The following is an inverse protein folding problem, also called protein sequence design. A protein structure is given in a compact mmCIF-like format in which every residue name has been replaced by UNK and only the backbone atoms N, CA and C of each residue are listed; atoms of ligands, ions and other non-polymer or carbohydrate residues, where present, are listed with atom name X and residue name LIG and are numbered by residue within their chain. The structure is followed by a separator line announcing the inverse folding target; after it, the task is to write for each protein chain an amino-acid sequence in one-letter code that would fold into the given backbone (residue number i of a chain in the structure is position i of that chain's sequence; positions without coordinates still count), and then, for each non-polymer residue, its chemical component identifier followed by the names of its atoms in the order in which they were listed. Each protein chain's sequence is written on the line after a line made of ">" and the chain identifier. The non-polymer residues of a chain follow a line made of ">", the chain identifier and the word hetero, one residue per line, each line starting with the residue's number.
data_IF_064298267304
#
_entry.id   IF_064298267304
#
_cell.length_a   1.000
_cell.length_b   1.000
_cell.length_c   1.000
_cell.angle_alpha   90.00
_cell.angle_beta   90.00
_cell.angle_gamma   90.00
#
_symmetry.space_group_name_H-M   'P 1'
#
loop_
_entity.id
_entity.type
_entity.pdbx_description
1 polymer ?
#
# COMPACT_ATOMS: atom_id res chain seq x y z
N UNK A 1 -27.13 38.02 10.20
CA UNK A 1 -26.60 37.77 8.80
C UNK A 1 -25.59 37.25 8.96
N UNK A 2 -25.80 35.90 8.19
CA UNK A 2 -24.55 35.08 7.73
C UNK A 2 -24.81 34.72 6.38
N UNK A 3 -23.78 34.22 5.93
CA UNK A 3 -23.39 34.15 4.21
C UNK A 3 -22.56 35.20 3.13
N UNK A 4 -21.74 35.69 4.10
CA UNK A 4 -21.18 36.90 3.66
C UNK A 4 -19.34 36.28 3.43
N UNK A 5 -19.07 35.91 2.16
CA UNK A 5 -17.80 35.07 1.73
C UNK A 5 -16.42 36.08 2.23
N UNK A 6 -15.49 35.24 2.44
CA UNK A 6 -13.99 36.27 2.55
C UNK A 6 -14.16 37.05 1.24
N UNK A 7 -13.84 38.89 1.48
CA UNK A 7 -13.49 39.48 0.79
C UNK A 7 -13.21 41.44 1.66
N UNK A 8 -13.33 42.26 0.84
CA UNK A 8 -13.93 43.54 0.65
C UNK A 8 -15.18 44.02 0.65
N UNK A 9 -15.35 44.50 1.60
CA UNK A 9 -17.02 44.59 1.76
C UNK A 9 -16.94 46.24 1.75
N UNK A 10 -17.71 47.15 1.12
CA UNK A 10 -17.61 48.56 0.46
C UNK A 10 -19.20 48.72 0.99
N UNK A 11 -19.47 49.58 2.50
CA UNK A 11 -20.55 50.43 2.67
C UNK A 11 -20.51 51.79 2.38
N UNK A 12 -21.22 52.38 1.10
CA UNK A 12 -21.56 53.67 0.75
C UNK A 12 -22.68 54.35 1.53
N UNK A 13 -22.97 55.38 2.48
CA UNK A 13 -24.06 55.76 2.77
C UNK A 13 -23.89 57.09 2.38
N UNK A 14 -25.45 57.70 1.85
CA UNK A 14 -25.15 58.96 1.30
C UNK A 14 -26.65 60.09 1.51
N UNK A 15 -27.00 60.96 2.31
CA UNK A 15 -27.55 61.57 2.65
C UNK A 15 -28.78 62.38 1.65
N UNK A 16 -29.67 63.16 1.98
CA UNK A 16 -30.93 63.66 0.34
C UNK A 16 -29.94 64.73 -0.06
N UNK A 17 -29.01 65.25 0.85
CA UNK A 17 -27.97 66.63 0.48
C UNK A 17 -26.83 66.26 -0.16
N UNK A 18 -26.65 64.99 -0.76
CA UNK A 18 -25.66 64.44 -1.64
C UNK A 18 -24.13 64.01 -0.84
N UNK A 19 -23.81 64.45 0.40
CA UNK A 19 -23.20 63.86 1.09
C UNK A 19 -22.79 62.54 1.64
N UNK A 20 -21.63 61.92 0.67
CA UNK A 20 -20.74 60.33 0.15
C UNK A 20 -19.87 60.24 1.52
N UNK A 21 -20.28 59.23 2.55
CA UNK A 21 -18.90 58.39 2.91
C UNK A 21 -19.18 57.12 2.79
N UNK A 22 -18.03 56.36 2.41
CA UNK A 22 -17.23 55.48 2.12
C UNK A 22 -16.97 54.77 3.48
N UNK A 23 -17.05 53.62 3.46
CA UNK A 23 -16.40 52.93 4.23
C UNK A 23 -16.04 51.13 4.18
N UNK A 24 -14.92 50.90 4.09
CA UNK A 24 -14.59 49.67 3.86
C UNK A 24 -14.43 48.51 4.79
N UNK A 25 -14.56 47.53 4.76
CA UNK A 25 -14.36 46.10 5.77
C UNK A 25 -14.06 44.93 5.30
N UNK A 26 -13.08 44.67 5.35
CA UNK A 26 -12.38 43.15 5.33
C UNK A 26 -12.87 42.21 6.19
N UNK A 27 -13.26 40.72 4.97
CA UNK A 27 -13.88 39.53 6.04
C UNK A 27 -13.08 38.55 5.40
N UNK A 28 -12.00 38.26 6.70
CA UNK A 28 -10.80 36.89 6.33
C UNK A 28 -11.61 35.64 6.51
N UNK A 29 -11.60 34.88 5.48
CA UNK A 29 -12.05 33.25 5.64
C UNK A 29 -10.57 32.60 6.13
N UNK A 30 -11.16 31.72 6.85
CA UNK A 30 -9.96 30.63 6.83
C UNK A 30 -9.49 29.52 5.24
N UNK A 31 -8.69 29.43 5.41
CA UNK A 31 -7.67 28.56 4.47
C UNK A 31 -8.73 27.56 3.86
N UNK A 32 -9.09 27.31 2.95
CA UNK A 32 -9.59 25.57 2.81
C UNK A 32 -9.45 24.51 3.03
N UNK A 33 -10.14 23.61 3.57
CA UNK A 33 -9.74 22.21 3.86
C UNK A 33 -8.73 21.84 2.46
N UNK A 34 -7.51 21.52 3.46
CA UNK A 34 -7.08 20.27 2.30
C UNK A 34 -6.40 19.16 3.27
N UNK A 35 -6.07 17.94 2.67
CA UNK A 35 -5.82 16.69 2.81
C UNK A 35 -4.28 16.54 1.96
N UNK A 36 -3.19 16.36 2.77
CA UNK A 36 -2.38 15.44 2.36
C UNK A 36 -2.11 14.36 2.40
N UNK A 37 -2.07 13.03 1.42
CA UNK A 37 -1.58 11.58 1.93
C UNK A 37 -0.45 11.10 1.61
N UNK A 38 -0.39 10.02 2.49
CA UNK A 38 0.94 9.18 2.21
C UNK A 38 0.27 7.24 2.52
N UNK A 39 0.42 7.10 1.15
CA UNK A 39 -0.63 5.25 1.43
C UNK A 39 0.53 4.50 1.96
N UNK A 40 0.24 3.30 2.61
CA UNK A 40 1.08 2.18 2.57
C UNK A 40 0.56 1.45 2.21
N UNK A 41 0.64 0.29 0.75
CA UNK A 41 -0.46 -0.24 0.44
C UNK A 41 -0.02 -1.69 1.36
N UNK A 42 -0.54 -2.92 1.72
CA UNK A 42 -0.47 -4.39 2.20
C UNK A 42 1.09 -4.77 1.83
N UNK A 43 1.49 -5.40 2.65
CA UNK A 43 2.63 -5.95 2.30
C UNK A 43 2.55 -7.22 1.69
N UNK A 44 1.83 -7.78 2.05
CA UNK A 44 1.16 -9.20 1.15
C UNK A 44 -0.10 -9.28 0.84
N UNK A 45 -0.03 -10.48 -0.55
CA UNK A 45 -1.71 -10.81 -0.44
C UNK A 45 -2.63 -11.30 1.07
N UNK A 46 -3.59 -11.03 1.22
CA UNK A 46 -4.65 -11.18 2.44
C UNK A 46 -3.97 -10.72 3.96
N UNK A 47 -3.00 -10.07 3.82
CA UNK A 47 -2.72 -8.92 4.96
C UNK A 47 -3.41 -7.97 4.76
N UNK A 48 -3.16 -7.24 6.41
CA UNK A 48 -4.33 -6.14 6.81
C UNK A 48 -3.36 -5.23 7.65
N UNK A 49 -2.28 -5.00 7.03
CA UNK A 49 -1.04 -3.94 7.41
C UNK A 49 -1.13 -2.74 6.54
N UNK A 50 -2.34 -2.22 5.51
CA UNK A 50 -1.98 -1.05 5.00
C UNK A 50 -2.12 0.16 5.74
N UNK A 51 -1.80 1.16 5.54
CA UNK A 51 -2.06 2.56 6.39
C UNK A 51 -2.34 3.48 5.27
N UNK A 52 -3.03 4.32 6.20
CA UNK A 52 -3.60 6.19 5.18
C UNK A 52 -3.04 7.11 6.57
N UNK A 53 -1.80 7.63 6.14
CA UNK A 53 -1.05 8.83 6.81
C UNK A 53 -1.91 10.23 6.25
N UNK A 54 -2.73 10.71 6.79
CA UNK A 54 -3.06 12.00 6.79
C UNK A 54 -2.42 13.60 7.47
N UNK A 55 -2.15 14.50 6.50
CA UNK A 55 -1.78 15.44 7.27
C UNK A 55 -2.86 16.61 6.81
N UNK A 56 -3.88 17.12 7.50
CA UNK A 56 -4.54 18.44 7.73
C UNK A 56 -3.99 19.72 7.68
N UNK A 57 -4.78 20.17 6.16
CA UNK A 57 -4.53 21.88 6.44
C UNK A 57 -5.53 23.09 6.09
N UNK A 58 -5.46 23.69 6.29
CA UNK A 58 -6.58 24.78 6.56
C UNK A 58 -7.95 24.77 7.29
N UNK A 59 -9.10 25.03 6.72
CA UNK A 59 -10.19 24.93 7.83
C UNK A 59 -9.71 25.94 9.33
N UNK A 60 -10.74 25.56 10.26
CA UNK A 60 -11.16 25.92 11.49
C UNK A 60 -11.16 24.20 12.37
N UNK A 61 -10.22 24.54 13.07
CA UNK A 61 -10.42 23.70 14.26
C UNK A 61 -11.98 23.57 15.42
N UNK A 62 -12.14 22.86 16.14
CA UNK A 62 -11.58 21.26 15.82
C UNK A 62 -12.32 20.39 14.21
N UNK A 63 -11.29 19.52 13.96
CA UNK A 63 -12.11 18.61 12.60
C UNK A 63 -12.43 17.34 13.22
N UNK A 64 -13.83 16.91 12.73
CA UNK A 64 -14.16 16.10 12.69
C UNK A 64 -13.90 14.67 11.64
N UNK A 65 -13.69 13.77 11.74
CA UNK A 65 -13.39 12.72 10.69
C UNK A 65 -14.22 11.31 10.43
N UNK A 66 -14.74 11.28 9.56
CA UNK A 66 -15.83 10.00 9.12
C UNK A 66 -15.53 9.68 8.10
N UNK A 67 -14.84 8.07 8.40
CA UNK A 67 -14.38 7.31 6.97
C UNK A 67 -15.71 6.09 7.09
N UNK A 68 -15.58 5.54 5.97
CA UNK A 68 -16.65 4.60 4.94
C UNK A 68 -16.36 3.17 6.17
N UNK A 69 -16.05 3.11 7.26
CA UNK A 69 -15.68 1.98 7.74
C UNK A 69 -15.70 2.25 9.41
N UNK A 70 -16.37 3.33 9.47
CA UNK A 70 -16.65 3.81 10.40
C UNK A 70 -15.61 4.49 11.90
N UNK A 71 -14.62 4.64 10.99
CA UNK A 71 -13.44 4.97 12.15
C UNK A 71 -13.68 6.93 12.23
N UNK A 72 -13.26 7.59 13.43
CA UNK A 72 -13.35 8.52 13.36
C UNK A 72 -11.66 9.09 13.68
N UNK A 73 -10.82 8.33 13.55
CA UNK A 73 -9.60 9.20 13.63
C UNK A 73 -9.11 10.03 12.61
N UNK A 74 -7.86 10.17 12.50
CA UNK A 74 -7.22 11.22 11.29
C UNK A 74 -6.76 10.20 10.52
N UNK A 75 -6.09 9.51 10.74
CA UNK A 75 -5.64 8.36 9.94
C UNK A 75 -5.61 6.76 10.53
N UNK A 76 -5.53 6.10 9.34
CA UNK A 76 -6.02 4.80 9.58
C UNK A 76 -4.98 3.62 9.40
N UNK A 77 -4.35 2.72 10.21
CA UNK A 77 -3.48 1.53 10.37
C UNK A 77 -4.62 0.38 9.95
N UNK A 78 -3.42 -1.02 9.94
CA UNK A 78 -4.29 -2.46 9.82
C UNK A 78 -5.28 -2.65 8.94
N UNK A 79 -5.07 -1.76 7.66
CA UNK A 79 -6.32 -1.94 6.97
C UNK A 79 -5.80 -3.07 6.00
N UNK A 80 -7.13 -3.23 5.41
CA UNK A 80 -6.86 -4.66 4.41
C UNK A 80 -6.90 -3.43 2.65
N UNK A 81 -6.68 -4.51 1.87
CA UNK A 81 -7.06 -3.95 0.43
C UNK A 81 -8.45 -3.72 0.37
N UNK A 82 -8.78 -2.42 0.13
CA UNK A 82 -9.78 -1.93 -0.39
C UNK A 82 -10.01 -0.05 -0.40
N UNK A 83 -11.42 -0.01 -0.88
CA UNK A 83 -11.73 1.67 -1.16
C UNK A 83 -11.83 2.26 0.44
N UNK A 84 -11.62 3.35 0.45
CA UNK A 84 -11.76 3.99 2.13
C UNK A 84 -12.45 5.74 1.77
N UNK A 85 -13.18 6.20 2.02
CA UNK A 85 -13.93 7.43 2.13
C UNK A 85 -13.60 7.81 2.85
N UNK A 86 -13.46 9.09 3.11
CA UNK A 86 -13.44 10.44 4.14
C UNK A 86 -14.03 11.42 3.89
N UNK A 87 -15.20 11.77 5.12
CA UNK A 87 -15.73 13.33 4.81
C UNK A 87 -15.15 13.58 6.60
N UNK A 88 -14.48 14.73 6.17
CA UNK A 88 -13.53 15.30 7.04
C UNK A 88 -14.56 16.98 6.79
N UNK A 89 -14.92 17.38 8.16
CA UNK A 89 -15.96 18.69 8.47
C UNK A 89 -14.72 19.58 9.54
N UNK A 90 -15.24 20.70 9.38
CA UNK A 90 -14.85 21.51 10.65
C UNK A 90 -15.84 22.24 11.19
N UNK A 91 -14.88 23.10 12.11
CA UNK A 91 -15.68 23.69 13.39
C UNK A 91 -17.20 24.51 12.70
N UNK A 92 -16.85 24.89 11.39
CA UNK A 92 -17.79 25.85 10.79
C UNK A 92 -18.82 25.34 9.77
N UNK A 93 -18.33 24.07 9.58
CA UNK A 93 -19.69 22.80 8.87
C UNK A 93 -18.82 23.19 7.50
N UNK A 94 -17.82 23.71 7.26
CA UNK A 94 -16.62 22.97 6.08
C UNK A 94 -16.56 22.02 5.91
N UNK A 95 -17.17 21.23 4.40
CA UNK A 95 -16.59 19.80 3.88
C UNK A 95 -16.08 19.57 3.22
N UNK A 96 -15.19 18.35 3.07
CA UNK A 96 -13.64 17.61 1.91
C UNK A 96 -14.50 16.24 2.12
N UNK A 97 -14.65 15.57 1.01
CA UNK A 97 -14.67 14.55 0.83
C UNK A 97 -13.95 13.78 0.17
N UNK A 98 -12.73 13.16 0.35
CA UNK A 98 -11.75 11.99 -0.29
C UNK A 98 -11.68 10.66 -0.28
N UNK A 99 -11.19 10.07 -1.23
CA UNK A 99 -11.20 8.50 -1.53
C UNK A 99 -9.50 8.41 -1.80
N UNK A 100 -9.39 7.54 -0.84
CA UNK A 100 -8.32 6.32 -1.01
C UNK A 100 -8.22 5.02 -1.06
N UNK A 101 -7.18 4.25 -1.76
CA UNK A 101 -7.10 2.82 -2.00
C UNK A 101 -6.26 2.34 -1.46
N UNK A 102 -6.37 1.19 -0.85
CA UNK A 102 -5.34 0.59 -0.32
C UNK A 102 -4.89 -0.47 -1.19
N UNK A 103 -3.95 -1.05 -2.02
CA UNK A 103 -3.76 -1.48 -3.03
C UNK A 103 -3.67 -3.48 -2.67
N UNK A 104 -3.61 -4.55 -3.18
CA UNK A 104 -2.81 -5.56 -2.63
C UNK A 104 -1.82 -6.03 -3.93
N UNK A 105 -1.45 -4.76 -4.82
CA UNK A 105 -0.38 -4.94 -5.85
C UNK A 105 1.28 -5.34 -5.40
N UNK A 106 1.43 -5.52 -4.00
CA UNK A 106 2.77 -6.24 -3.35
C UNK A 106 2.52 -7.73 -3.32
N UNK A 107 2.28 -8.18 -4.29
CA UNK A 107 1.64 -10.14 -5.00
C UNK A 107 3.24 -10.96 -4.86
N UNK A 108 4.41 -9.82 -4.74
CA UNK A 108 5.93 -10.74 -4.69
C UNK A 108 6.40 -10.73 -3.29
N UNK A 109 5.34 -11.29 -2.49
CA UNK A 109 5.69 -11.42 -0.98
C UNK A 109 6.60 -12.98 -0.65
N UNK A 110 6.96 -13.75 -1.32
CA UNK A 110 7.20 -14.90 -1.14
C UNK A 110 8.62 -15.04 -0.68
N UNK A 111 8.97 -15.55 0.39
CA UNK A 111 10.02 -15.76 1.35
C UNK A 111 10.59 -16.53 0.73
N UNK A 112 11.34 -16.33 -0.02
CA UNK A 112 12.29 -17.01 -1.24
C UNK A 112 13.93 -16.95 -0.35
N UNK A 113 14.49 -18.10 0.41
CA UNK A 113 15.25 -18.10 0.74
C UNK A 113 16.90 -18.35 -0.27
N UNK A 114 17.97 -17.72 -0.12
CA UNK A 114 18.65 -17.73 -0.95
C UNK A 114 19.67 -19.10 -1.14
N UNK A 115 19.63 -19.48 0.02
CA UNK A 115 20.43 -20.61 0.35
C UNK A 115 19.61 -21.76 1.05
N UNK A 116 19.96 -22.83 1.03
CA UNK A 116 19.80 -23.98 2.15
C UNK A 116 20.72 -25.05 1.80
N UNK A 117 20.70 -26.01 2.94
CA UNK A 117 21.73 -26.77 3.19
C UNK A 117 21.36 -28.02 3.50
N UNK A 118 21.33 -29.11 2.14
CA UNK A 118 20.30 -30.49 2.52
C UNK A 118 21.93 -31.64 2.59
N UNK A 119 21.59 -31.32 3.75
CA UNK A 119 22.97 -32.44 4.67
C UNK A 119 22.21 -33.73 5.73
N UNK A 120 20.74 -33.60 5.84
CA UNK A 120 20.07 -34.41 6.47
C UNK A 120 19.97 -34.14 7.71
N UNK A 121 20.35 -32.86 8.22
CA UNK A 121 20.23 -33.07 9.63
C UNK A 121 19.21 -32.41 9.95
N UNK A 122 18.09 -31.95 9.03
CA UNK A 122 16.50 -31.75 9.30
C UNK A 122 15.99 -30.12 9.30
N UNK A 123 17.65 -29.89 9.32
CA UNK A 123 17.34 -28.14 9.45
C UNK A 123 17.98 -27.06 7.30
N UNK A 124 16.80 -26.85 6.85
CA UNK A 124 16.91 -26.60 5.37
C UNK A 124 17.42 -27.49 4.59
N UNK A 125 16.94 -28.63 4.77
CA UNK A 125 17.16 -29.89 3.76
C UNK A 125 16.74 -30.13 2.53
N UNK A 126 15.35 -28.86 2.34
CA UNK A 126 14.71 -28.83 1.26
C UNK A 126 14.54 -26.61 0.80
N UNK A 127 14.84 -26.27 -0.16
CA UNK A 127 14.69 -24.86 -0.42
C UNK A 127 12.98 -24.91 -0.10
N UNK A 128 12.82 -24.39 1.41
CA UNK A 128 11.25 -23.85 1.48
C UNK A 128 11.11 -22.35 1.20
N UNK A 129 9.77 -22.22 0.27
CA UNK A 129 9.48 -20.89 -0.21
C UNK A 129 8.34 -20.80 0.84
N UNK A 130 8.38 -19.52 1.35
CA UNK A 130 7.21 -19.30 2.48
C UNK A 130 5.86 -18.23 1.34
N UNK A 131 5.12 -17.89 2.17
CA UNK A 131 3.61 -17.23 1.21
C UNK A 131 3.39 -18.63 0.16
N UNK A 132 3.78 -20.09 -0.52
CA UNK A 132 3.41 -20.42 -1.71
C UNK A 132 1.90 -20.80 -1.57
N UNK A 133 1.00 -20.69 -0.15
CA UNK A 133 -0.02 -21.58 -0.15
C UNK A 133 -0.93 -20.35 -0.31
N UNK A 134 -0.55 -18.88 -0.64
CA UNK A 134 -1.36 -18.02 -1.27
C UNK A 134 -1.21 -18.09 -2.67
N UNK A 135 -0.53 -19.36 -3.38
CA UNK A 135 -0.84 -18.52 -4.62
C UNK A 135 -0.75 -19.90 -5.72
N UNK A 136 -2.09 -20.84 -5.77
CA UNK A 136 -2.36 -21.93 -5.81
C UNK A 136 -1.79 -22.29 -7.33
N UNK A 137 -1.51 -21.40 -8.02
CA UNK A 137 -1.18 -21.49 -9.52
C UNK A 137 0.55 -21.53 -9.34
N UNK A 138 1.01 -21.88 -8.23
CA UNK A 138 2.41 -21.09 -8.45
C UNK A 138 3.57 -22.42 -9.24
N UNK A 139 4.00 -21.91 -10.40
CA UNK A 139 4.74 -22.60 -10.27
C UNK A 139 6.26 -22.93 -10.68
N UNK A 140 7.29 -23.12 -9.93
CA UNK A 140 9.00 -23.14 -9.21
C UNK A 140 9.30 -24.09 -10.18
N UNK A 141 10.14 -23.36 -10.95
CA UNK A 141 11.79 -24.06 -11.64
C UNK A 141 13.26 -23.74 -11.74
N UNK A 142 13.65 -24.52 -11.11
CA UNK A 142 15.21 -24.38 -11.06
C UNK A 142 16.29 -24.82 -11.95
N UNK A 143 16.91 -23.70 -12.50
CA UNK A 143 17.85 -24.10 -13.61
C UNK A 143 19.97 -24.04 -13.38
N UNK A 144 20.35 -25.35 -13.76
CA UNK A 144 21.61 -24.95 -13.29
C UNK A 144 22.38 -24.43 -14.28
N UNK A 145 23.43 -23.68 -14.40
CA UNK A 145 25.04 -22.81 -15.16
C UNK A 145 24.75 -23.11 -16.09
N UNK A 146 24.15 -24.31 -16.59
CA UNK A 146 24.33 -24.14 -18.40
C UNK A 146 22.48 -24.36 -19.18
N UNK A 147 21.85 -23.29 -17.94
CA UNK A 147 20.65 -23.33 -18.22
C UNK A 147 19.59 -24.70 -18.75
N UNK A 148 20.17 -25.92 -17.92
CA UNK A 148 19.55 -26.96 -17.98
C UNK A 148 18.30 -27.16 -16.43
N UNK A 149 17.01 -27.52 -16.32
CA UNK A 149 16.11 -27.81 -15.87
C UNK A 149 16.66 -28.69 -15.40
N UNK A 150 16.94 -28.25 -13.64
CA UNK A 150 17.19 -29.52 -12.49
C UNK A 150 15.91 -29.53 -11.79
N UNK A 151 14.57 -28.52 -11.81
CA UNK A 151 13.64 -29.20 -10.86
C UNK A 151 12.82 -28.37 -11.34
N UNK A 152 11.42 -28.87 -10.82
CA UNK A 152 10.22 -28.23 -11.37
C UNK A 152 9.13 -29.09 -10.61
N UNK A 153 8.29 -27.35 -10.06
CA UNK A 153 7.16 -28.42 -9.53
C UNK A 153 5.81 -26.88 -9.32
N UNK A 154 4.88 -27.73 -9.65
CA UNK A 154 3.48 -26.60 -9.54
C UNK A 154 2.95 -27.00 -8.44
N UNK A 155 2.28 -25.99 -8.03
CA UNK A 155 1.92 -25.69 -6.21
C UNK A 155 2.80 -26.00 -5.23
N UNK A 156 4.34 -26.04 -5.65
CA UNK A 156 5.18 -26.57 -4.72
C UNK A 156 4.64 -26.70 -3.65
N UNK A 157 4.33 -28.06 -4.24
CA UNK A 157 3.64 -29.18 -2.85
C UNK A 157 4.62 -29.82 -2.24
N UNK A 158 6.27 -30.60 -2.91
CA UNK A 158 7.39 -30.52 -2.55
C UNK A 158 8.36 -29.64 -2.66
N UNK A 159 9.36 -28.87 -2.05
CA UNK A 159 9.99 -28.53 -1.83
C UNK A 159 11.17 -28.75 -2.55
N UNK A 160 12.38 -28.12 -3.33
CA UNK A 160 13.45 -28.85 -3.51
C UNK A 160 14.69 -29.57 -2.86
N UNK A 161 14.37 -30.29 -3.44
CA UNK A 161 15.92 -31.24 -1.87
C UNK A 161 17.90 -31.14 -2.32
N UNK A 162 17.23 -30.41 -3.52
CA UNK A 162 18.95 -30.33 -4.00
C UNK A 162 19.55 -31.27 -4.72
N UNK A 163 18.16 -32.08 -5.23
CA UNK A 163 18.76 -33.76 -6.21
C UNK A 163 18.61 -33.20 -7.21
N UNK A 164 18.61 -33.75 -8.45
CA UNK A 164 18.20 -34.38 -10.05
C UNK A 164 18.43 -35.68 -10.19
N UNK A 165 17.14 -36.44 -10.49
CA UNK A 165 17.25 -37.76 -10.83
C UNK A 165 18.07 -38.55 -9.88
N UNK A 166 17.37 -38.35 -8.68
CA UNK A 166 17.84 -38.87 -7.44
C UNK A 166 19.51 -38.64 -7.10
N UNK A 167 19.79 -37.68 -7.67
CA UNK A 167 21.72 -37.62 -7.56
C UNK A 167 21.79 -36.40 -7.14
N UNK A 168 22.65 -35.93 -5.84
CA UNK A 168 22.80 -34.87 -5.22
C UNK A 168 23.84 -34.23 -6.00
N UNK A 169 23.28 -32.47 -5.91
CA UNK A 169 23.71 -31.43 -7.10
C UNK A 169 24.73 -31.03 -6.44
N UNK A 170 25.57 -30.40 -7.27
CA UNK A 170 26.97 -29.85 -6.60
C UNK A 170 26.55 -28.12 -5.18
N UNK A 171 27.63 -28.19 -4.56
CA UNK A 171 27.41 -27.20 -4.73
C UNK A 171 27.72 -26.07 -5.04
N UNK A 172 27.06 -24.85 -5.71
CA UNK A 172 26.77 -23.82 -6.54
C UNK A 172 25.26 -23.14 -6.44
N UNK A 173 25.30 -22.10 -7.02
CA UNK A 173 24.32 -21.34 -7.69
C UNK A 173 23.83 -21.72 -8.84
N UNK A 174 22.48 -21.83 -8.47
CA UNK A 174 21.14 -22.05 -8.87
C UNK A 174 20.01 -21.16 -9.60
N UNK A 175 19.98 -20.86 -11.01
CA UNK A 175 18.50 -19.84 -11.08
C UNK A 175 17.49 -20.32 -10.73
N UNK A 176 16.50 -19.54 -10.50
CA UNK A 176 15.34 -19.80 -10.04
C UNK A 176 14.16 -19.28 -11.17
N UNK A 177 13.14 -19.93 -11.55
CA UNK A 177 11.76 -18.57 -11.81
C UNK A 177 10.74 -19.36 -11.03
N UNK A 178 10.09 -18.47 -10.82
CA UNK A 178 8.60 -18.93 -10.09
C UNK A 178 7.44 -17.87 -10.76
N UNK A 179 6.87 -18.76 -11.06
CA UNK A 179 5.80 -17.95 -11.95
C UNK A 179 4.34 -18.11 -10.56
N UNK A 180 3.95 -16.85 -10.21
CA UNK A 180 3.03 -16.98 -9.08
C UNK A 180 1.59 -17.96 -9.83
N UNK A 181 1.27 -16.84 -11.26
CA UNK A 181 -0.05 -16.80 -12.03
C UNK A 181 0.24 -16.57 -13.10
N UNK A 182 -0.81 -16.44 -14.15
CA UNK A 182 -0.63 -15.99 -15.42
C UNK A 182 -0.52 -14.24 -15.66
N UNK A 183 -0.84 -13.66 -15.02
CA UNK A 183 -1.38 -12.48 -14.09
C UNK A 183 -0.40 -11.32 -13.69
N UNK A 184 0.97 -12.26 -13.60
CA UNK A 184 2.22 -11.26 -12.73
C UNK A 184 3.51 -11.67 -13.64
N UNK A 185 4.26 -10.80 -13.16
CA UNK A 185 5.83 -11.01 -14.22
C UNK A 185 6.31 -12.03 -13.88
N UNK A 186 7.14 -13.10 -13.70
CA UNK A 186 7.69 -13.84 -12.91
C UNK A 186 8.82 -13.67 -11.89
N UNK A 187 8.80 -13.57 -10.83
CA UNK A 187 10.40 -13.97 -9.77
C UNK A 187 11.10 -14.70 -10.33
N UNK A 188 12.12 -13.89 -10.22
CA UNK A 188 13.47 -14.17 -10.66
C UNK A 188 14.74 -14.03 -9.56
N UNK A 189 15.75 -15.35 -9.53
CA UNK A 189 16.74 -15.17 -8.60
C UNK A 189 17.66 -16.23 -8.83
N UNK A 190 18.37 -16.61 -7.66
CA UNK A 190 19.91 -17.47 -7.60
C UNK A 190 19.31 -18.05 -6.07
N UNK A 191 19.38 -19.58 -5.94
CA UNK A 191 19.21 -19.86 -4.78
C UNK A 191 20.39 -21.00 -5.02
N UNK A 192 21.29 -20.91 -3.41
CA UNK A 192 22.60 -22.17 -3.81
C UNK A 192 22.35 -22.80 -2.83
N UNK A 193 23.12 -24.08 -3.21
CA UNK A 193 22.99 -25.23 -2.38
C UNK A 193 24.29 -25.13 -1.60
N UNK A 194 24.48 -25.25 -0.43
CA UNK A 194 26.04 -25.51 0.75
C UNK A 194 25.59 -26.81 1.36
N UNK A 195 26.38 -27.20 2.19
CA UNK A 195 26.46 -28.33 2.87
C UNK A 195 27.78 -29.04 3.24
#
# INVERSE_FOLDING_TARGET
>A
MSGLSGGEYYLTVSDQNQCVKEYSYSINEPYALEIVTDIVNVSCRDKNDGEINLNVTGGTLPYVFSWSNGSEVQSLSSLSPGTYIIELQDVNFCTLIDTFIIDESNINCQQIPELFSPNGDGLNDVWLIGNVDLYPEISVKVFNRWGQMVFESEGYAEPWDGRYNGRELPMDAYYYVIILNEEYEPVTGIVSIVR
#
